data_IF_397680915667
#
_entry.id   IF_397680915667
#
_cell.length_a   1.000
_cell.length_b   1.000
_cell.length_c   1.000
_cell.angle_alpha   90.00
_cell.angle_beta   90.00
_cell.angle_gamma   90.00
#
_symmetry.space_group_name_H-M   'P 1'
#
loop_
_entity.id
_entity.type
_entity.pdbx_description
1 polymer ?
#
# COMPACT_ATOMS: atom_id res chain seq x y z
N UNK A 1 7.45 26.13 22.26
CA UNK A 1 7.81 27.25 21.11
C UNK A 1 8.23 25.68 19.55
N UNK A 2 9.21 24.77 20.32
CA UNK A 2 9.67 24.03 19.38
C UNK A 2 8.69 23.15 18.92
N UNK A 3 7.45 22.63 19.85
CA UNK A 3 6.76 21.98 19.23
C UNK A 3 6.01 22.49 18.04
N UNK A 4 5.53 23.90 18.01
CA UNK A 4 4.52 24.04 17.20
C UNK A 4 5.58 24.59 15.71
N UNK A 5 6.56 24.37 15.72
CA UNK A 5 7.34 24.70 14.64
C UNK A 5 7.40 23.56 13.76
N UNK A 6 7.46 21.97 14.71
CA UNK A 6 7.62 20.80 13.93
C UNK A 6 6.07 20.67 13.61
N UNK A 7 5.24 20.78 14.11
CA UNK A 7 3.56 20.46 13.23
C UNK A 7 3.34 21.64 12.50
N UNK A 8 3.59 22.92 12.28
CA UNK A 8 4.18 23.88 10.69
C UNK A 8 4.66 23.17 9.69
N UNK A 9 5.85 22.66 10.31
CA UNK A 9 6.94 22.22 8.99
C UNK A 9 5.86 20.94 8.12
N UNK A 10 5.57 20.24 9.05
CA UNK A 10 4.87 19.32 9.14
C UNK A 10 3.54 19.22 7.49
N UNK A 11 2.84 19.88 8.56
CA UNK A 11 1.60 20.47 7.69
C UNK A 11 1.70 21.06 6.54
N UNK A 12 2.68 22.05 6.28
CA UNK A 12 3.41 22.42 5.15
C UNK A 12 3.68 21.18 3.57
N UNK A 13 4.41 20.55 4.45
CA UNK A 13 5.25 19.20 4.00
C UNK A 13 3.76 17.84 3.20
N UNK A 14 2.98 17.83 4.24
CA UNK A 14 1.86 16.95 3.82
C UNK A 14 1.18 18.20 2.49
N UNK A 15 0.79 19.31 2.70
CA UNK A 15 0.43 19.77 2.08
C UNK A 15 0.84 20.13 0.44
N UNK A 16 2.32 20.19 0.20
CA UNK A 16 3.13 20.11 -1.09
C UNK A 16 2.90 18.10 -1.66
N UNK A 17 2.62 17.62 -0.74
CA UNK A 17 2.50 16.29 -1.22
C UNK A 17 0.99 15.79 -1.28
N UNK A 18 0.20 16.73 -1.46
CA UNK A 18 -1.22 16.71 -1.84
C UNK A 18 -0.87 17.36 -3.43
N UNK A 19 -0.63 18.49 -2.62
CA UNK A 19 -0.58 19.06 -4.07
C UNK A 19 -0.19 18.47 -5.62
N UNK A 20 1.13 17.96 -4.93
CA UNK A 20 1.54 17.27 -6.16
C UNK A 20 1.28 15.73 -6.65
N UNK A 21 0.33 15.15 -5.22
CA UNK A 21 -1.04 14.32 -6.28
C UNK A 21 -1.81 15.02 -7.29
N UNK A 22 -2.36 15.75 -6.67
CA UNK A 22 -3.34 16.63 -7.62
C UNK A 22 -3.22 17.34 -8.87
N UNK A 23 -2.01 17.90 -8.29
CA UNK A 23 -1.44 18.66 -9.91
C UNK A 23 -1.24 17.87 -10.72
N UNK A 24 -1.06 16.45 -11.14
CA UNK A 24 -0.94 15.30 -12.00
C UNK A 24 -2.34 15.02 -12.43
N UNK A 25 -3.42 15.57 -11.94
CA UNK A 25 -4.57 15.03 -12.31
C UNK A 25 -5.20 15.54 -13.26
N UNK A 26 -4.66 16.84 -13.78
CA UNK A 26 -5.61 17.81 -14.31
C UNK A 26 -4.87 17.30 -15.97
N UNK A 27 -3.85 16.70 -15.85
CA UNK A 27 -3.80 16.49 -17.43
C UNK A 27 -3.88 15.38 -18.25
N UNK A 28 -5.79 15.67 -18.32
CA UNK A 28 -5.71 14.39 -18.92
C UNK A 28 -5.82 14.33 -20.44
N UNK A 29 -4.75 13.70 -20.77
CA UNK A 29 -4.77 12.92 -22.18
C UNK A 29 -6.30 11.71 -21.94
N UNK A 30 -6.31 11.47 -23.66
CA UNK A 30 -7.30 10.94 -23.80
C UNK A 30 -6.69 9.02 -23.33
N UNK A 31 -7.26 8.68 -22.27
CA UNK A 31 -7.22 7.67 -21.63
C UNK A 31 -7.82 6.35 -22.70
N UNK A 32 -6.92 6.05 -23.17
CA UNK A 32 -7.38 4.46 -23.95
C UNK A 32 -7.20 3.57 -22.61
N UNK A 33 -8.19 3.86 -22.42
CA UNK A 33 -9.13 2.51 -21.12
C UNK A 33 -8.60 0.85 -22.80
N UNK A 34 -7.44 0.04 -22.24
CA UNK A 34 -7.13 -1.03 -22.73
C UNK A 34 -7.97 -2.12 -21.77
N UNK A 35 -8.52 -2.82 -22.05
CA UNK A 35 -9.03 -3.85 -21.04
C UNK A 35 -7.90 -4.49 -20.29
N UNK A 36 -7.30 -4.76 -20.86
CA UNK A 36 -6.12 -6.38 -20.11
C UNK A 36 -4.82 -5.83 -19.51
N UNK A 37 -4.64 -4.12 -19.23
CA UNK A 37 -3.89 -4.09 -17.89
C UNK A 37 -4.52 -4.27 -17.06
N UNK A 38 -4.68 -4.95 -16.18
CA UNK A 38 -5.14 -5.06 -14.70
C UNK A 38 -4.71 -6.17 -14.14
N UNK A 39 -4.05 -6.03 -12.90
CA UNK A 39 -3.80 -7.59 -12.34
C UNK A 39 -4.43 -7.06 -11.07
N UNK A 40 -4.81 -8.52 -10.31
CA UNK A 40 -5.09 -8.89 -9.58
C UNK A 40 -4.44 -9.84 -8.28
N UNK A 41 -4.14 -9.22 -7.13
CA UNK A 41 -3.24 -9.60 -6.33
C UNK A 41 -3.84 -9.87 -4.89
N UNK A 42 -4.38 -11.47 -5.09
CA UNK A 42 -4.80 -11.90 -3.58
C UNK A 42 -3.50 -12.77 -2.56
N UNK A 43 -3.56 -12.06 -1.49
CA UNK A 43 -2.76 -12.56 -0.26
C UNK A 43 -3.26 -13.01 0.76
N UNK A 44 -2.35 -13.39 1.25
CA UNK A 44 -2.56 -14.24 2.91
C UNK A 44 -1.50 -14.31 3.55
N UNK A 45 -1.45 -14.25 5.22
CA UNK A 45 -0.33 -13.90 5.70
C UNK A 45 -0.70 -13.64 7.43
N UNK A 46 0.14 -13.01 7.95
CA UNK A 46 0.38 -12.78 9.25
C UNK A 46 0.67 -10.93 9.27
N UNK A 47 -0.51 -10.43 9.83
CA UNK A 47 -0.79 -9.61 10.80
C UNK A 47 -0.01 -9.29 11.73
N UNK A 48 0.88 -7.87 12.46
CA UNK A 48 1.60 -7.59 13.18
C UNK A 48 2.56 -9.09 13.63
N UNK A 49 3.61 -9.33 12.72
CA UNK A 49 4.05 -10.74 13.10
C UNK A 49 4.88 -10.50 14.51
N UNK A 50 5.33 -9.09 14.66
CA UNK A 50 6.18 -8.68 15.73
C UNK A 50 5.80 -8.42 17.44
N UNK A 51 4.37 -8.33 17.28
CA UNK A 51 3.29 -8.71 18.36
C UNK A 51 2.69 -10.09 18.88
N UNK A 52 3.33 -10.41 19.88
CA UNK A 52 3.53 -11.93 20.07
C UNK A 52 1.57 -12.04 20.71
N UNK A 53 1.23 -11.22 21.59
CA UNK A 53 -0.11 -10.62 21.43
C UNK A 53 -1.32 -10.25 20.76
N UNK A 54 -0.89 -9.60 19.84
CA UNK A 54 -1.76 -8.79 18.51
C UNK A 54 -1.56 -9.39 17.16
N UNK A 55 -0.84 -10.90 17.09
CA UNK A 55 -0.56 -10.99 15.49
C UNK A 55 -1.54 -11.82 15.66
N UNK A 56 -2.22 -11.70 13.98
CA UNK A 56 -3.65 -12.32 13.41
C UNK A 56 -2.81 -13.03 11.91
N UNK A 57 -3.93 -14.18 11.44
CA UNK A 57 -3.69 -14.38 10.39
C UNK A 57 -4.54 -13.45 9.26
N UNK A 58 -3.92 -12.75 8.27
CA UNK A 58 -5.10 -11.99 7.83
C UNK A 58 -4.89 -12.78 6.24
N UNK A 59 -5.94 -12.17 5.08
CA UNK A 59 -5.78 -12.34 3.99
C UNK A 59 -6.87 -10.96 3.11
N UNK A 60 -6.29 -10.71 2.04
CA UNK A 60 -6.78 -9.50 1.37
C UNK A 60 -6.44 -9.77 -0.01
N UNK A 61 -6.98 -8.69 -0.92
CA UNK A 61 -6.60 -8.23 -2.17
C UNK A 61 -6.17 -7.09 -2.44
N UNK A 62 -6.13 -6.60 -3.59
CA UNK A 62 -5.55 -5.67 -4.14
C UNK A 62 -5.56 -5.58 -5.77
N UNK A 63 -6.50 -4.22 -6.54
CA UNK A 63 -6.26 -4.47 -7.63
C UNK A 63 -4.96 -3.05 -8.28
N UNK A 64 -4.38 -3.68 -9.23
CA UNK A 64 -3.46 -2.67 -9.79
C UNK A 64 -4.43 -2.15 -11.17
N UNK A 65 -4.31 -1.23 -11.83
CA UNK A 65 -4.79 -0.40 -13.06
C UNK A 65 -3.60 0.14 -13.49
N UNK A 66 -2.97 -0.53 -14.82
CA UNK A 66 -1.52 -0.15 -15.60
C UNK A 66 -2.16 0.86 -16.49
N UNK A 67 -3.80 0.99 -17.03
CA UNK A 67 -3.55 1.86 -18.02
C UNK A 67 -3.69 3.70 -17.55
N UNK A 68 -3.85 3.43 -16.09
CA UNK A 68 -3.89 5.00 -15.69
C UNK A 68 -2.16 5.01 -14.66
N UNK A 69 -1.11 4.61 -15.18
CA UNK A 69 0.49 4.49 -15.46
C UNK A 69 0.44 6.44 -15.42
N UNK A 70 1.64 6.68 -14.64
CA UNK A 70 2.19 7.50 -14.82
C UNK A 70 4.11 7.91 -14.88
N UNK A 71 4.75 8.01 -15.62
CA UNK A 71 6.47 8.25 -15.63
C UNK A 71 6.30 9.24 -14.59
N UNK A 72 7.04 8.96 -13.60
CA UNK A 72 8.02 9.55 -13.08
C UNK A 72 9.85 9.43 -13.06
N UNK A 73 10.14 10.36 -11.68
CA UNK A 73 11.39 10.12 -11.27
C UNK A 73 11.36 9.20 -10.38
N UNK A 74 10.83 8.32 -10.01
CA UNK A 74 10.48 6.91 -9.47
C UNK A 74 10.23 5.97 -10.29
N UNK A 75 10.52 5.93 -11.74
CA UNK A 75 9.79 5.26 -12.39
C UNK A 75 8.36 5.11 -12.89
N UNK A 76 7.62 4.36 -13.47
CA UNK A 76 6.24 4.44 -14.09
C UNK A 76 5.12 3.72 -12.61
N UNK A 77 4.55 4.76 -12.77
CA UNK A 77 3.72 4.12 -11.01
C UNK A 77 2.42 3.90 -11.82
N UNK A 78 1.48 3.09 -11.04
CA UNK A 78 0.34 2.39 -11.17
C UNK A 78 -0.62 2.73 -9.89
N UNK A 79 -1.43 2.84 -10.24
CA UNK A 79 -2.60 3.01 -8.93
C UNK A 79 -3.01 1.98 -8.44
N UNK A 80 -3.10 1.65 -7.07
CA UNK A 80 -3.88 0.54 -6.28
C UNK A 80 -4.94 0.92 -5.89
N UNK A 81 -5.35 -0.02 -5.64
CA UNK A 81 -6.46 -0.10 -4.85
C UNK A 81 -6.98 -1.71 -3.53
N UNK A 82 -7.02 -1.48 -2.73
CA UNK A 82 -7.11 -2.94 -2.11
C UNK A 82 -7.94 -3.08 -0.74
N UNK A 83 -7.89 -3.98 0.02
CA UNK A 83 -8.14 -4.08 1.19
C UNK A 83 -7.91 -5.62 1.84
N UNK A 84 -7.68 -5.49 3.25
CA UNK A 84 -7.39 -6.66 3.86
C UNK A 84 -8.51 -7.04 5.23
N UNK A 85 -8.89 -7.74 5.55
CA UNK A 85 -9.14 -8.27 6.85
C UNK A 85 -8.57 -9.31 7.37
N UNK A 86 -8.40 -9.74 9.39
CA UNK A 86 -7.51 -10.56 10.02
C UNK A 86 -8.32 -11.46 10.77
N UNK A 87 -8.42 -12.48 11.10
CA UNK A 87 -8.72 -13.61 11.94
C UNK A 87 -9.30 -12.72 13.22
N UNK A 88 -8.49 -11.47 13.71
CA UNK A 88 -8.85 -10.09 14.62
C UNK A 88 -10.50 -9.58 14.85
N UNK A 89 -10.78 -9.56 13.28
CA UNK A 89 -11.89 -8.51 12.27
C UNK A 89 -11.16 -7.27 12.36
N UNK A 90 -9.73 -7.06 12.40
CA UNK A 90 -9.21 -5.55 11.44
C UNK A 90 -9.57 -5.91 10.30
N UNK A 91 -9.90 -4.46 9.80
CA UNK A 91 -10.01 -4.29 8.27
C UNK A 91 -9.39 -3.00 7.86
N UNK A 92 -8.49 -3.40 6.84
CA UNK A 92 -7.89 -2.22 6.33
C UNK A 92 -8.47 -1.56 4.89
N UNK A 93 -9.11 -0.47 4.22
CA UNK A 93 -8.60 -0.43 2.72
C UNK A 93 -7.99 0.72 2.46
N UNK A 94 -7.61 0.29 1.27
CA UNK A 94 -6.29 1.41 1.11
C UNK A 94 -6.74 1.78 -0.76
N UNK A 95 -6.01 3.16 -0.79
CA UNK A 95 -5.70 3.23 -2.47
C UNK A 95 -4.36 4.53 -2.20
N UNK A 96 -3.46 3.84 -3.42
CA UNK A 96 -2.19 4.28 -3.54
C UNK A 96 -1.53 3.89 -4.58
N UNK A 97 -0.35 3.94 -4.38
CA UNK A 97 0.21 3.51 -5.83
C UNK A 97 1.38 2.65 -5.37
N UNK A 98 1.83 2.04 -6.58
CA UNK A 98 2.72 0.98 -6.53
C UNK A 98 4.28 1.54 -7.75
N UNK A 99 5.66 0.98 -8.04
CA UNK A 99 6.41 1.13 -8.92
C UNK A 99 6.55 -0.57 -9.46
N UNK A 100 6.85 -1.02 -10.49
CA UNK A 100 7.71 -1.95 -10.71
C UNK A 100 8.63 -2.57 -11.59
N UNK A 101 9.95 -3.11 -10.72
CA UNK A 101 11.01 -3.06 -11.43
C UNK A 101 11.37 -4.52 -11.71
N UNK A 102 12.12 -4.81 -12.73
CA UNK A 102 12.33 -6.40 -13.73
C UNK A 102 13.53 -6.42 -13.39
N UNK A 103 13.98 -7.15 -12.61
CA UNK A 103 15.51 -7.84 -12.62
C UNK A 103 15.78 -9.66 -12.80
N UNK A 104 15.69 -9.31 -14.10
CA UNK A 104 15.64 -11.51 -14.51
C UNK A 104 14.67 -12.00 -14.43
N UNK A 105 14.26 -12.61 -13.20
CA UNK A 105 13.05 -13.73 -13.52
C UNK A 105 12.30 -12.75 -12.09
N UNK A 106 13.14 -12.08 -11.40
CA UNK A 106 12.31 -11.11 -10.06
C UNK A 106 11.88 -9.89 -10.51
N UNK A 107 10.99 -9.68 -9.97
CA UNK A 107 10.03 -8.39 -10.09
C UNK A 107 10.35 -7.83 -8.69
N UNK A 108 10.51 -6.81 -8.41
CA UNK A 108 10.53 -5.73 -7.34
C UNK A 108 9.74 -4.97 -7.22
N UNK A 109 8.64 -5.22 -6.41
CA UNK A 109 7.37 -3.73 -6.68
C UNK A 109 7.03 -2.98 -4.62
N UNK A 110 7.55 -2.16 -4.54
CA UNK A 110 7.67 -0.96 -3.88
C UNK A 110 5.92 -0.63 -3.60
N UNK A 111 5.39 -0.02 -2.70
CA UNK A 111 4.00 0.51 -2.94
C UNK A 111 4.01 1.12 -1.29
N UNK A 112 2.85 2.39 -1.72
CA UNK A 112 3.00 2.82 -0.57
C UNK A 112 1.34 3.75 -0.88
N UNK A 113 0.52 3.49 0.22
CA UNK A 113 -0.89 3.31 0.37
C UNK A 113 -1.72 4.05 1.75
N UNK A 114 -1.91 5.35 1.36
CA UNK A 114 -2.98 5.62 2.94
C UNK A 114 -4.72 5.23 2.47
N UNK A 115 -4.77 4.40 3.62
CA UNK A 115 -6.22 3.92 4.25
C UNK A 115 -6.74 4.10 5.04
N UNK A 116 -8.03 3.43 5.62
CA UNK A 116 -8.87 3.62 6.74
C UNK A 116 -8.57 2.05 7.40
N UNK A 117 -7.99 2.25 8.56
CA UNK A 117 -8.20 0.78 9.66
C UNK A 117 -9.14 0.90 10.58
N UNK A 118 -9.89 0.00 10.28
CA UNK A 118 -10.45 -0.40 11.93
C UNK A 118 -9.70 -1.88 12.34
N UNK A 119 -9.69 -1.51 13.74
CA UNK A 119 -8.81 -2.61 14.78
C UNK A 119 -9.67 -3.45 15.34
N UNK A 120 -11.49 -3.76 15.14
CA UNK A 120 -11.70 -5.34 15.34
C UNK A 120 -11.66 -5.10 16.51
N UNK A 121 -11.26 -6.50 16.76
CA UNK A 121 -10.49 -7.18 18.42
C UNK A 121 -9.20 -7.24 18.05
N UNK A 122 -8.40 -6.47 16.96
CA UNK A 122 -6.95 -6.97 16.73
C UNK A 122 -6.03 -5.78 17.59
N UNK A 123 -5.31 -4.94 16.83
CA UNK A 123 -4.46 -3.89 17.50
C UNK A 123 -4.75 -2.72 17.06
N UNK A 124 -5.09 -2.02 17.92
CA UNK A 124 -5.23 -0.51 17.93
C UNK A 124 -3.76 0.38 17.43
N UNK A 125 -3.83 1.02 16.49
CA UNK A 125 -2.62 1.48 15.51
C UNK A 125 -2.74 3.05 15.99
N UNK A 126 -4.47 3.38 16.69
CA UNK A 126 -3.71 4.83 17.31
C UNK A 126 -4.56 5.52 16.94
N UNK A 127 -4.99 5.56 15.08
CA UNK A 127 -5.79 6.43 14.18
C UNK A 127 -6.52 5.65 13.04
N UNK A 128 -7.40 6.38 12.57
CA UNK A 128 -8.19 5.28 11.63
C UNK A 128 -7.72 5.67 10.26
N UNK A 129 -6.87 6.72 9.98
CA UNK A 129 -5.69 6.73 8.93
C UNK A 129 -4.81 6.41 9.12
N UNK A 130 -4.55 5.09 8.29
CA UNK A 130 -2.84 4.69 8.70
C UNK A 130 -2.07 4.75 6.87
N UNK A 131 -0.63 4.70 7.18
CA UNK A 131 0.20 4.44 5.47
C UNK A 131 0.57 3.02 5.75
N UNK A 132 0.29 2.22 4.59
CA UNK A 132 1.05 1.11 4.40
C UNK A 132 1.76 1.85 3.14
N UNK A 133 3.26 1.10 3.79
CA UNK A 133 4.60 1.03 2.62
C UNK A 133 4.88 -0.22 2.69
N UNK A 134 5.42 -0.81 1.55
CA UNK A 134 5.20 -2.27 1.22
C UNK A 134 6.21 -2.52 0.16
N UNK A 135 7.09 -3.70 0.34
CA UNK A 135 7.84 -4.40 -0.93
C UNK A 135 7.32 -5.54 -1.16
N UNK A 136 7.25 -5.86 -2.51
CA UNK A 136 6.62 -7.15 -2.58
C UNK A 136 8.40 -7.56 -3.90
N UNK A 137 8.48 -9.16 -3.83
CA UNK A 137 9.13 -9.80 -4.62
C UNK A 137 8.17 -10.46 -5.01
N UNK A 138 8.49 -10.80 -6.79
CA UNK A 138 7.73 -11.87 -6.98
C UNK A 138 8.46 -12.40 -8.29
N UNK A 139 7.83 -14.27 -8.51
CA UNK A 139 8.78 -14.72 -9.51
C UNK A 139 7.70 -14.77 -10.71
N UNK A 140 8.22 -14.91 -11.96
CA UNK A 140 7.09 -14.86 -12.83
C UNK A 140 6.28 -16.47 -13.22
N UNK A 141 4.76 -16.54 -13.26
CA UNK A 141 4.83 -18.04 -13.44
C UNK A 141 4.39 -18.11 -15.22
N UNK A 142 3.96 -19.01 -15.75
CA UNK A 142 3.47 -19.36 -17.03
C UNK A 142 1.57 -18.88 -16.76
N UNK A 143 1.20 -18.37 -17.76
CA UNK A 143 -0.70 -17.72 -17.85
C UNK A 143 -0.44 -16.55 -17.15
N UNK A 144 0.29 -15.57 -17.34
CA UNK A 144 0.31 -14.48 -16.83
C UNK A 144 -0.33 -13.97 -15.39
N UNK A 145 0.55 -15.10 -14.66
CA UNK A 145 0.44 -15.25 -13.21
C UNK A 145 1.78 -15.28 -12.73
N UNK A 146 1.92 -14.56 -11.36
CA UNK A 146 2.85 -14.69 -10.18
C UNK A 146 3.15 -14.95 -9.40
N UNK A 147 3.81 -15.53 -8.26
CA UNK A 147 3.85 -16.18 -6.71
C UNK A 147 4.95 -14.80 -6.30
N UNK A 148 4.50 -14.16 -5.28
CA UNK A 148 5.23 -13.70 -4.32
C UNK A 148 5.44 -13.88 -3.01
N UNK A 149 6.44 -13.22 -2.42
CA UNK A 149 6.38 -12.36 -0.86
C UNK A 149 6.62 -10.99 -0.39
N UNK A 150 5.59 -10.70 0.26
CA UNK A 150 5.94 -9.47 0.37
C UNK A 150 5.87 -8.96 2.11
N UNK A 151 6.78 -7.56 2.34
CA UNK A 151 6.10 -7.61 3.95
C UNK A 151 5.99 -5.76 3.35
N UNK A 152 5.10 -5.38 4.53
CA UNK A 152 4.63 -4.06 4.88
C UNK A 152 4.82 -3.47 6.25
N UNK A 153 4.66 -2.18 6.27
CA UNK A 153 4.72 -1.21 7.42
C UNK A 153 3.65 -0.59 7.35
N UNK A 154 2.50 -0.54 8.75
CA UNK A 154 1.63 -0.17 8.74
C UNK A 154 1.59 0.98 10.34
N UNK A 155 1.38 2.52 10.07
CA UNK A 155 1.36 3.38 10.80
C UNK A 155 0.96 4.29 9.85
N UNK A 156 0.43 5.22 11.40
CA UNK A 156 -0.60 6.63 11.23
C UNK A 156 0.61 8.17 11.26
N UNK A 157 2.27 8.32 11.03
CA UNK A 157 2.94 8.63 10.60
C UNK A 157 3.08 10.03 12.11
N UNK A 158 2.31 9.27 13.25
CA UNK A 158 1.72 10.46 14.41
C UNK A 158 0.96 11.00 14.12
N UNK A 159 -0.20 10.78 13.46
CA UNK A 159 -1.40 11.72 13.18
C UNK A 159 -2.21 11.28 14.58
N UNK A 160 -2.19 10.22 15.54
CA UNK A 160 -2.77 10.12 16.24
C UNK A 160 -1.63 10.37 17.81
N UNK A 161 -2.71 10.10 19.22
CA UNK A 161 -1.96 10.30 20.09
C UNK A 161 -1.03 9.30 20.96
N UNK A 162 -0.93 8.02 19.85
CA UNK A 162 -0.11 6.83 19.70
C UNK A 162 0.18 6.74 18.43
N UNK A 163 1.51 5.91 17.95
CA UNK A 163 1.55 5.36 16.53
C UNK A 163 2.50 3.97 16.74
N UNK A 164 2.11 2.60 17.09
CA UNK A 164 2.56 1.75 17.77
C UNK A 164 3.30 1.29 16.88
N UNK A 165 2.37 1.53 15.31
CA UNK A 165 2.51 0.32 14.28
C UNK A 165 2.28 -1.13 14.14
N UNK A 166 1.97 -1.64 12.81
CA UNK A 166 2.36 -3.23 12.92
C UNK A 166 3.18 -3.40 11.55
N UNK A 167 3.51 -4.74 11.68
CA UNK A 167 4.14 -5.15 10.53
C UNK A 167 3.90 -6.50 10.10
N UNK A 168 3.68 -6.20 8.72
CA UNK A 168 3.02 -7.97 8.07
C UNK A 168 4.28 -8.69 7.57
N UNK A 169 3.77 -9.55 7.10
CA UNK A 169 4.27 -10.75 5.86
C UNK A 169 3.31 -11.07 5.17
N UNK A 170 3.35 -11.31 3.82
CA UNK A 170 2.05 -12.05 3.09
C UNK A 170 3.00 -12.88 2.04
N UNK A 171 2.36 -13.96 1.27
CA UNK A 171 2.34 -14.67 0.14
C UNK A 171 1.43 -14.07 -0.64
N UNK A 172 1.63 -13.70 -2.02
CA UNK A 172 0.92 -13.14 -2.89
C UNK A 172 1.19 -13.90 -3.86
N UNK A 173 -0.64 -14.16 -4.67
CA UNK A 173 -0.83 -14.79 -6.10
C UNK A 173 -1.26 -13.54 -6.70
N UNK A 174 -0.80 -13.17 -7.98
CA UNK A 174 -1.05 -12.53 -8.95
C UNK A 174 -1.40 -12.92 -10.54
N UNK A 175 -2.82 -12.04 -10.85
CA UNK A 175 -2.84 -12.46 -12.45
C UNK A 175 -3.16 -11.44 -13.11
N UNK A 176 -2.77 -11.32 -14.13
CA UNK A 176 -2.92 -10.24 -14.96
C UNK A 176 -3.65 -10.44 -16.17
#
# INVERSE_FOLDING_TARGET
KIKYISIMKFKKLLLVCASLLFGTLLVADEIKIDADNTELNFYTGMFDFSDDTKRAGLIGFQHQNENLNRDTFLGNLSPITGGMITDANATYFYTGVQAQYTIGAIEITPSFAPGYYNEGNGKDLGHALEFKSEIQLSLELPKQSQIGFSYNHLSNASLGDKNPGANSYMFNFLKN
#
